data_IF_658058302669
#
_entry.id   IF_658058302669
#
_cell.length_a   1.000
_cell.length_b   1.000
_cell.length_c   1.000
_cell.angle_alpha   90.00
_cell.angle_beta   90.00
_cell.angle_gamma   90.00
#
_symmetry.space_group_name_H-M   'P 1'
#
loop_
_entity.id
_entity.type
_entity.pdbx_description
1 polymer ?
#
# COMPACT_ATOMS: atom_id res chain seq x y z
N UNK A 1 28.04 6.22 -47.43
CA UNK A 1 28.43 5.64 -45.80
C UNK A 1 27.30 6.79 -45.24
N UNK A 2 26.70 6.80 -44.34
CA UNK A 2 26.26 7.18 -43.22
C UNK A 2 26.73 6.21 -41.66
N UNK A 3 27.24 7.53 -40.96
CA UNK A 3 27.09 6.81 -39.26
C UNK A 3 25.81 6.50 -38.77
N UNK A 4 26.71 5.27 -37.84
CA UNK A 4 25.73 4.44 -37.32
C UNK A 4 25.26 5.40 -35.52
N UNK A 5 24.08 4.85 -35.19
CA UNK A 5 23.77 4.61 -33.88
C UNK A 5 23.63 5.83 -33.08
N UNK A 6 23.15 6.11 -32.75
CA UNK A 6 22.04 6.84 -31.64
C UNK A 6 20.36 7.06 -31.51
N UNK A 7 19.39 6.29 -31.79
CA UNK A 7 18.15 6.24 -31.17
C UNK A 7 17.66 5.24 -31.00
N UNK A 8 18.02 4.20 -29.87
CA UNK A 8 17.52 3.39 -28.99
C UNK A 8 16.88 3.37 -27.76
N UNK A 9 16.81 4.72 -26.67
CA UNK A 9 17.53 4.21 -24.98
C UNK A 9 15.91 5.69 -24.59
N UNK A 10 15.05 5.99 -25.42
CA UNK A 10 14.15 6.47 -25.08
C UNK A 10 12.50 6.07 -24.63
N UNK A 11 12.50 5.02 -25.69
CA UNK A 11 11.21 4.16 -25.47
C UNK A 11 10.84 2.93 -24.48
N UNK A 12 11.54 2.35 -23.83
CA UNK A 12 11.67 1.22 -22.79
C UNK A 12 11.37 1.38 -21.37
N UNK A 13 11.33 2.68 -20.81
CA UNK A 13 11.31 3.03 -19.40
C UNK A 13 9.52 3.47 -19.44
N UNK A 14 8.59 3.62 -19.97
CA UNK A 14 7.57 4.07 -20.31
C UNK A 14 6.57 2.86 -19.99
N UNK A 15 7.22 1.49 -20.53
CA UNK A 15 6.09 0.63 -20.13
C UNK A 15 6.76 -0.54 -19.01
N UNK A 16 8.08 0.08 -18.02
CA UNK A 16 8.09 -0.53 -17.02
C UNK A 16 7.53 -0.08 -16.06
N UNK A 17 7.45 1.74 -16.07
CA UNK A 17 6.49 2.41 -15.13
C UNK A 17 4.92 1.72 -15.09
N UNK A 18 4.49 1.11 -16.15
CA UNK A 18 2.94 0.14 -16.76
C UNK A 18 2.79 -0.49 -15.35
N UNK A 19 3.65 -1.41 -15.33
CA UNK A 19 3.83 -2.53 -14.25
C UNK A 19 3.72 -2.63 -13.33
N UNK A 20 3.81 -1.42 -11.75
CA UNK A 20 3.68 -1.00 -11.05
C UNK A 20 2.66 0.12 -10.28
N UNK A 21 1.36 0.23 -11.53
CA UNK A 21 0.73 1.03 -10.91
C UNK A 21 -0.40 -0.12 -11.03
N UNK A 22 -1.00 -0.45 -9.27
CA UNK A 22 -2.18 -1.53 -9.61
C UNK A 22 -3.28 -1.01 -10.10
N UNK A 23 -4.50 -1.28 -11.10
CA UNK A 23 -5.29 -0.63 -11.60
C UNK A 23 -6.80 -0.20 -11.10
N UNK A 24 -6.59 0.17 -9.55
CA UNK A 24 -7.62 0.73 -8.48
C UNK A 24 -7.12 2.18 -8.55
N UNK A 25 -7.11 3.41 -9.15
CA UNK A 25 -7.14 4.14 -8.52
C UNK A 25 -7.98 4.98 -7.88
N UNK A 26 -8.63 4.55 -6.57
CA UNK A 26 -9.23 5.31 -5.50
C UNK A 26 -8.33 6.69 -5.36
N UNK A 27 -9.24 7.59 -5.60
CA UNK A 27 -8.43 9.43 -5.26
C UNK A 27 -8.17 9.48 -4.03
N UNK A 28 -8.89 8.80 -3.01
CA UNK A 28 -9.13 9.19 -1.29
C UNK A 28 -7.41 8.61 -1.08
N UNK A 29 -7.08 7.45 -1.49
CA UNK A 29 -5.71 6.72 -1.34
C UNK A 29 -4.51 7.65 -1.61
N UNK A 30 -4.44 7.97 -3.20
CA UNK A 30 -3.23 9.22 -3.00
C UNK A 30 -3.03 10.39 -1.90
N UNK A 31 -4.18 10.94 -1.68
CA UNK A 31 -4.62 12.00 -0.70
C UNK A 31 -4.04 11.34 0.59
N UNK A 32 -4.39 10.20 1.13
CA UNK A 32 -3.75 9.58 2.43
C UNK A 32 -2.37 9.45 2.65
N UNK A 33 -2.22 8.86 1.26
CA UNK A 33 -0.30 8.87 1.34
C UNK A 33 0.46 9.91 1.28
N UNK A 34 -0.36 11.18 0.25
CA UNK A 34 0.30 12.26 0.70
C UNK A 34 0.83 12.87 2.48
N UNK A 35 -0.83 12.83 3.05
CA UNK A 35 -0.67 13.38 4.22
C UNK A 35 0.39 12.45 5.40
N UNK A 36 0.61 11.18 4.87
CA UNK A 36 1.28 10.24 5.82
C UNK A 36 2.75 10.63 5.40
N UNK A 37 2.76 10.84 3.99
CA UNK A 37 4.35 11.34 3.93
C UNK A 37 4.72 12.18 4.31
N UNK A 38 3.92 13.63 4.78
CA UNK A 38 4.11 14.50 5.37
C UNK A 38 4.58 15.08 6.90
N UNK A 39 3.76 13.66 7.45
CA UNK A 39 3.37 13.74 9.02
C UNK A 39 3.59 12.51 9.80
N UNK A 40 3.87 11.72 9.15
CA UNK A 40 3.72 10.17 9.75
C UNK A 40 5.35 9.27 9.24
N UNK A 41 6.21 9.28 10.51
CA UNK A 41 7.18 8.84 10.40
C UNK A 41 6.82 7.45 10.54
N UNK A 42 6.87 6.38 9.93
CA UNK A 42 6.28 5.26 10.29
C UNK A 42 7.52 4.14 10.70
N UNK A 43 7.37 3.87 11.60
CA UNK A 43 8.02 2.89 12.30
C UNK A 43 8.92 1.25 11.25
N UNK A 44 10.39 1.20 11.91
CA UNK A 44 10.96 0.18 10.67
C UNK A 44 10.82 0.11 9.41
N UNK A 45 10.89 1.42 8.64
CA UNK A 45 10.57 1.74 7.32
C UNK A 45 12.03 2.83 7.24
N UNK A 46 12.21 2.55 5.46
CA UNK A 46 13.02 3.54 5.09
C UNK A 46 12.00 3.87 4.68
N UNK A 47 12.26 6.22 4.71
CA UNK A 47 11.65 7.25 4.86
C UNK A 47 11.27 7.38 3.48
N UNK A 48 12.90 7.41 2.59
CA UNK A 48 12.77 8.04 1.40
C UNK A 48 12.13 6.97 0.21
N UNK A 49 12.02 5.51 0.61
CA UNK A 49 11.90 4.71 -0.32
C UNK A 49 10.42 4.36 0.15
N UNK A 50 9.80 4.46 1.17
CA UNK A 50 8.58 4.79 1.74
C UNK A 50 7.64 5.87 0.96
N UNK A 51 8.16 7.22 1.13
CA UNK A 51 7.62 8.84 0.05
C UNK A 51 7.73 8.07 -1.23
N UNK A 52 9.12 7.54 -1.92
CA UNK A 52 8.68 7.36 -3.42
C UNK A 52 7.72 6.42 -3.96
N UNK A 53 7.34 5.24 -2.87
CA UNK A 53 6.25 4.21 -3.54
C UNK A 53 4.72 5.08 -2.87
N UNK A 54 4.70 5.58 -1.85
CA UNK A 54 3.96 6.03 -0.96
C UNK A 54 3.52 4.15 0.08
N UNK A 55 2.82 4.70 1.18
CA UNK A 55 2.62 4.00 2.31
C UNK A 55 1.13 3.31 1.47
N UNK A 56 0.94 1.62 1.56
CA UNK A 56 -0.11 1.31 1.74
C UNK A 56 -1.07 1.42 2.68
N UNK A 57 -2.65 2.06 2.08
CA UNK A 57 -3.57 2.20 3.36
C UNK A 57 -4.81 1.22 3.66
N UNK A 58 -4.47 0.66 4.36
CA UNK A 58 -5.54 -0.09 4.93
C UNK A 58 -6.53 0.24 5.90
N UNK A 59 -7.92 -0.09 5.37
CA UNK A 59 -9.19 0.87 5.18
C UNK A 59 -10.13 -0.52 6.52
N UNK A 60 -10.21 -1.41 6.13
CA UNK A 60 -11.50 -2.51 6.68
C UNK A 60 -10.02 -3.75 7.15
N UNK A 61 -10.42 -4.94 8.11
CA UNK A 61 -9.98 -5.93 8.54
C UNK A 61 -11.52 -6.72 9.48
N UNK A 62 -11.58 -8.25 8.73
CA UNK A 62 -12.46 -8.87 9.32
C UNK A 62 -11.43 -10.37 8.90
N UNK A 63 -12.29 -11.01 9.99
CA UNK A 63 -11.33 -12.23 9.96
C UNK A 63 -10.28 -12.47 10.29
N UNK A 64 -9.62 -12.81 8.85
CA UNK A 64 -8.36 -12.73 8.64
C UNK A 64 -7.95 -12.32 7.51
N UNK A 65 -8.69 -11.50 7.02
CA UNK A 65 -8.17 -10.81 5.88
C UNK A 65 -8.25 -9.11 6.72
N UNK A 66 -7.85 -8.43 5.44
CA UNK A 66 -7.44 -7.04 5.29
C UNK A 66 -8.14 -6.51 4.15
N UNK A 67 -8.55 -5.24 3.92
CA UNK A 67 -8.65 -4.75 2.85
C UNK A 67 -7.98 -3.04 2.76
N UNK A 68 -7.56 -2.91 1.93
CA UNK A 68 -6.63 -1.91 1.27
C UNK A 68 -7.69 -1.00 0.86
N UNK A 69 -7.33 0.77 0.77
CA UNK A 69 -7.80 1.57 0.32
C UNK A 69 -8.15 1.48 -1.04
N UNK A 70 -7.27 0.75 -1.95
CA UNK A 70 -7.61 0.25 -3.57
C UNK A 70 -8.61 -1.19 -4.13
N UNK A 71 -9.17 -1.57 -2.90
CA UNK A 71 -10.29 -2.56 -2.32
C UNK A 71 -10.09 -4.03 -2.50
N UNK A 72 -7.93 -4.28 -2.38
CA UNK A 72 -7.44 -5.52 -2.69
C UNK A 72 -7.74 -6.27 -0.82
N UNK A 73 -8.45 -7.37 -1.31
CA UNK A 73 -8.40 -8.72 -0.29
C UNK A 73 -7.55 -9.01 -0.17
N UNK A 74 -6.70 -9.10 1.05
CA UNK A 74 -5.00 -9.27 1.91
C UNK A 74 -5.33 -10.35 2.32
N UNK A 75 -4.84 -11.63 2.43
CA UNK A 75 -4.71 -12.64 4.01
C UNK A 75 -4.05 -12.12 4.84
N UNK A 76 -3.89 -12.23 6.02
CA UNK A 76 -2.77 -11.29 7.02
C UNK A 76 -2.69 -12.55 7.84
N UNK A 77 -0.83 -13.30 7.19
CA UNK A 77 -0.73 -14.75 7.76
C UNK A 77 0.41 -14.17 9.12
N UNK A 78 0.20 -12.82 9.73
CA UNK A 78 1.30 -12.48 10.33
C UNK A 78 0.08 -12.65 11.65
N UNK A 79 -1.07 -12.33 11.54
CA UNK A 79 -2.34 -11.72 12.49
C UNK A 79 -1.58 -10.52 12.99
N UNK A 80 -1.61 -9.32 12.26
CA UNK A 80 -0.99 -7.64 11.91
C UNK A 80 0.53 -8.44 12.75
N UNK A 81 0.76 -7.58 13.55
CA UNK A 81 2.43 -8.14 14.23
C UNK A 81 2.37 -8.51 15.44
N UNK A 82 1.46 -9.95 14.96
CA UNK A 82 1.84 -11.41 16.12
C UNK A 82 0.60 -11.27 17.54
N UNK A 83 -0.32 -10.19 17.26
CA UNK A 83 -0.95 -9.84 18.20
C UNK A 83 -2.56 -10.35 17.90
N UNK A 84 -3.00 -10.26 16.65
CA UNK A 84 -4.34 -10.43 16.57
C UNK A 84 -4.75 -12.38 16.37
N UNK A 85 -4.74 -12.65 17.96
CA UNK A 85 -4.68 -14.59 18.02
C UNK A 85 -5.97 -14.68 17.74
N UNK A 86 -7.15 -14.13 17.43
CA UNK A 86 -8.62 -14.20 17.54
C UNK A 86 -9.36 -13.31 15.77
N UNK A 87 -8.58 -13.02 14.98
CA UNK A 87 -9.23 -12.24 14.08
C UNK A 87 -9.62 -11.29 14.30
N UNK A 88 -10.00 -10.24 13.30
CA UNK A 88 -9.88 -9.11 13.40
C UNK A 88 -11.94 -9.09 12.92
N UNK A 89 -12.70 -7.98 13.56
CA UNK A 89 -14.03 -7.73 13.57
C UNK A 89 -14.76 -8.57 14.72
N UNK A 90 -14.23 -8.85 15.99
CA UNK A 90 -14.74 -9.25 17.04
C UNK A 90 -15.45 -8.14 17.57
N UNK A 91 -16.95 -8.24 17.81
CA UNK A 91 -18.20 -7.90 18.24
C UNK A 91 -18.03 -7.28 19.56
N UNK A 92 -17.94 -8.82 20.05
CA UNK A 92 -17.41 -9.09 21.58
C UNK A 92 -16.61 -8.33 22.24
N UNK A 93 -15.75 -7.88 21.58
CA UNK A 93 -14.22 -7.33 22.37
C UNK A 93 -14.79 -6.03 21.88
N UNK A 94 -15.21 -5.41 21.17
CA UNK A 94 -15.68 -4.37 21.43
C UNK A 94 -16.94 -3.40 22.38
N UNK A 95 -17.84 -4.86 22.13
CA UNK A 95 -18.83 -4.36 23.47
C UNK A 95 -18.37 -4.42 24.80
N UNK A 96 -17.07 -5.33 25.08
CA UNK A 96 -16.58 -5.28 26.19
C UNK A 96 -15.65 -4.17 26.47
N UNK A 97 -14.89 -3.27 25.54
CA UNK A 97 -14.36 -1.89 25.52
C UNK A 97 -15.15 -0.82 25.74
N UNK A 98 -16.45 -0.82 25.18
CA UNK A 98 -16.97 0.36 24.98
C UNK A 98 -17.94 0.53 26.24
N UNK A 99 -17.95 -0.87 27.34
CA UNK A 99 -18.36 -0.21 28.25
C UNK A 99 -17.53 0.59 29.31
#
# INVERSE_FOLDING_TARGET
APPRLMRGALTTDLKQRKCCMSANNNPQTLEWQALSSEHHLAPFSDYKQLKEKGPRIITRAEGVYLWDSEGHKILDGMSGLWCVAIGYGREELADAASK
#
